data_IF_267134053457
#
_entry.id   IF_267134053457
#
_cell.length_a   1.000
_cell.length_b   1.000
_cell.length_c   1.000
_cell.angle_alpha   90.00
_cell.angle_beta   90.00
_cell.angle_gamma   90.00
#
_symmetry.space_group_name_H-M   'P 1'
#
loop_
_entity.id
_entity.type
_entity.pdbx_description
1 polymer ?
#
# COMPACT_ATOMS: atom_id res chain seq x y z
N UNK A 1 -17.34 11.31 11.62
CA UNK A 1 -16.54 12.16 12.59
C UNK A 1 -15.29 11.21 12.83
N UNK A 2 -14.89 10.47 12.61
CA UNK A 2 -13.92 9.10 13.33
C UNK A 2 -12.74 9.79 12.26
N UNK A 3 -13.17 9.85 10.75
CA UNK A 3 -12.09 10.40 10.03
C UNK A 3 -11.50 11.70 10.09
N UNK A 4 -12.30 12.51 10.26
CA UNK A 4 -11.67 13.78 10.90
C UNK A 4 -10.87 13.79 12.37
N UNK A 5 -11.43 13.02 13.11
CA UNK A 5 -10.40 12.86 14.52
C UNK A 5 -9.17 12.23 14.06
N UNK A 6 -9.26 10.92 13.28
CA UNK A 6 -7.90 10.50 12.78
C UNK A 6 -7.14 11.15 11.98
N UNK A 7 -7.49 12.46 10.92
CA UNK A 7 -6.54 13.27 10.51
C UNK A 7 -5.58 14.41 11.23
N UNK A 8 -7.00 14.89 11.99
CA UNK A 8 -6.18 15.58 13.65
C UNK A 8 -5.21 14.77 14.54
N UNK A 9 -5.51 14.20 14.75
CA UNK A 9 -4.57 12.97 14.98
C UNK A 9 -3.38 13.17 14.54
N UNK A 10 -3.12 12.55 13.60
CA UNK A 10 -2.33 12.29 12.48
C UNK A 10 -1.40 13.76 11.91
N UNK A 11 -1.88 14.99 11.86
CA UNK A 11 -1.54 16.23 11.64
C UNK A 11 -0.75 16.84 13.20
N UNK A 12 -1.07 16.53 14.31
CA UNK A 12 -0.73 16.93 15.66
C UNK A 12 0.74 15.98 15.88
N UNK A 13 0.31 15.16 15.17
CA UNK A 13 1.69 14.31 15.57
C UNK A 13 2.79 13.68 13.81
N UNK A 14 2.70 14.48 12.93
CA UNK A 14 3.19 14.66 11.84
C UNK A 14 4.73 14.31 11.78
N UNK A 15 5.64 14.84 12.66
CA UNK A 15 7.21 14.59 12.63
C UNK A 15 7.36 13.04 12.72
N UNK A 16 6.29 12.07 13.62
CA UNK A 16 6.58 10.84 13.61
C UNK A 16 6.39 10.12 12.22
N UNK A 17 5.65 10.68 11.36
CA UNK A 17 5.70 10.14 9.67
C UNK A 17 6.62 10.24 9.18
N UNK A 18 7.44 11.59 9.45
CA UNK A 18 8.37 11.53 8.23
C UNK A 18 9.72 10.64 9.26
N UNK A 19 9.58 9.97 10.28
CA UNK A 19 10.87 8.89 10.44
C UNK A 19 10.42 7.86 10.06
N UNK A 20 9.28 7.69 9.71
CA UNK A 20 8.67 6.12 9.26
C UNK A 20 8.78 6.53 7.89
N UNK A 21 8.60 7.80 7.03
CA UNK A 21 9.03 7.69 5.70
C UNK A 21 10.88 7.89 5.91
N UNK A 22 11.49 8.07 6.41
CA UNK A 22 12.81 7.38 6.71
C UNK A 22 13.05 6.18 6.20
N UNK A 23 12.48 4.89 7.02
CA UNK A 23 12.66 4.18 7.92
C UNK A 23 12.22 3.12 6.04
N UNK A 24 10.93 3.78 5.65
CA UNK A 24 10.86 3.17 4.59
C UNK A 24 11.94 3.09 3.55
N UNK A 25 12.30 4.29 3.08
CA UNK A 25 12.91 4.95 2.28
C UNK A 25 14.29 4.16 2.28
N UNK A 26 15.02 3.30 3.71
CA UNK A 26 16.03 3.20 4.13
C UNK A 26 15.94 1.51 3.41
N UNK A 27 14.45 0.90 4.04
CA UNK A 27 14.07 -0.54 3.76
C UNK A 27 13.88 -1.11 1.93
N UNK A 28 13.45 0.37 1.37
CA UNK A 28 13.39 0.39 -0.07
C UNK A 28 15.01 0.74 -0.82
N UNK A 29 15.34 0.95 -0.63
CA UNK A 29 16.91 1.39 -0.69
C UNK A 29 17.70 0.14 -0.73
N UNK A 30 17.87 -0.75 0.43
CA UNK A 30 18.19 -2.18 0.81
C UNK A 30 17.47 -3.25 0.41
N UNK A 31 16.32 -3.15 0.16
CA UNK A 31 16.29 -3.92 -1.04
C UNK A 31 16.19 -4.24 -2.61
N UNK A 32 15.97 -2.98 -2.95
CA UNK A 32 16.19 -2.33 -4.32
C UNK A 32 17.25 -2.51 -4.77
N UNK A 33 18.63 -2.51 -3.99
CA UNK A 33 19.94 -2.99 -4.34
C UNK A 33 20.48 -4.33 -3.99
N UNK A 34 19.83 -4.89 -3.01
CA UNK A 34 19.92 -6.57 -3.14
C UNK A 34 19.08 -6.83 -3.99
N UNK A 35 17.68 -6.88 -4.56
CA UNK A 35 17.56 -7.47 -5.48
C UNK A 35 18.13 -6.99 -7.06
N UNK A 36 18.42 -5.92 -7.03
CA UNK A 36 19.36 -5.42 -7.97
C UNK A 36 20.68 -5.94 -8.44
N UNK A 37 21.22 -6.62 -7.58
CA UNK A 37 22.30 -7.47 -7.86
C UNK A 37 22.48 -8.57 -7.94
N UNK A 38 21.30 -9.32 -7.48
CA UNK A 38 20.30 -10.69 -7.41
C UNK A 38 19.78 -10.66 -8.69
N UNK A 39 19.53 -9.98 -9.56
CA UNK A 39 18.72 -9.87 -10.78
C UNK A 39 19.90 -9.44 -11.94
N UNK A 40 20.68 -8.58 -11.63
CA UNK A 40 21.76 -8.26 -12.35
C UNK A 40 22.43 -9.31 -13.58
N UNK A 41 22.27 -10.57 -13.42
CA UNK A 41 23.11 -11.54 -14.39
C UNK A 41 21.79 -11.89 -15.71
N UNK A 42 20.50 -11.43 -14.80
CA UNK A 42 19.54 -11.53 -15.96
C UNK A 42 18.97 -10.43 -16.29
N UNK A 43 19.32 -9.14 -16.29
CA UNK A 43 19.64 -7.97 -16.67
C UNK A 43 20.29 -7.96 -18.02
N UNK A 44 21.48 -8.00 -17.60
CA UNK A 44 22.99 -8.24 -18.44
C UNK A 44 22.77 -8.95 -19.46
N UNK A 45 22.21 -10.27 -19.89
CA UNK A 45 21.81 -11.20 -20.56
C UNK A 45 20.83 -10.45 -21.31
N UNK A 46 19.60 -10.20 -20.86
CA UNK A 46 18.25 -9.75 -21.60
C UNK A 46 18.79 -8.76 -22.13
N UNK A 47 19.58 -7.50 -22.31
CA UNK A 47 20.22 -6.23 -22.30
C UNK A 47 21.26 -6.41 -23.60
N UNK A 48 21.56 -7.23 -23.30
CA UNK A 48 22.18 -8.05 -24.77
C UNK A 48 21.47 -8.56 -25.73
N UNK A 49 20.59 -9.62 -25.46
CA UNK A 49 19.29 -9.63 -26.71
C UNK A 49 18.44 -8.52 -26.62
N UNK A 50 18.76 -8.13 -25.67
CA UNK A 50 17.51 -6.37 -26.59
C UNK A 50 18.57 -5.70 -27.50
N UNK A 51 19.11 -5.05 -26.98
CA UNK A 51 20.23 -4.40 -27.71
C UNK A 51 20.41 -4.89 -29.06
N UNK A 52 20.34 -6.23 -29.50
CA UNK A 52 20.77 -6.64 -30.67
C UNK A 52 19.29 -6.64 -31.71
N UNK A 53 17.86 -5.93 -31.26
CA UNK A 53 17.18 -6.34 -31.54
C UNK A 53 16.50 -4.78 -31.91
N UNK A 54 17.29 -3.39 -31.31
CA UNK A 54 17.34 -1.84 -32.27
C UNK A 54 15.97 -1.67 -31.88
N UNK A 55 15.14 -2.24 -30.66
CA UNK A 55 14.00 -1.59 -30.39
C UNK A 55 14.49 -0.45 -29.52
N UNK A 56 15.20 -0.03 -28.65
CA UNK A 56 15.59 0.94 -28.02
C UNK A 56 16.11 2.40 -29.01
N UNK A 57 16.59 1.69 -30.06
CA UNK A 57 16.82 2.64 -31.33
C UNK A 57 15.86 3.11 -31.90
N UNK A 58 15.24 2.51 -32.14
CA UNK A 58 13.47 2.75 -33.53
C UNK A 58 13.02 3.47 -31.98
N UNK A 59 12.32 3.12 -30.42
CA UNK A 59 11.69 4.03 -29.84
C UNK A 59 12.20 5.22 -29.58
N UNK A 60 13.46 5.61 -30.19
CA UNK A 60 14.42 6.72 -29.31
C UNK A 60 14.07 7.49 -30.74
N UNK A 61 14.48 6.86 -31.83
CA UNK A 61 14.01 7.89 -33.47
C UNK A 61 12.61 8.09 -32.95
N UNK A 62 11.84 7.53 -33.04
CA UNK A 62 10.27 7.34 -33.02
C UNK A 62 9.90 8.61 -32.41
N UNK A 63 10.54 9.30 -31.15
CA UNK A 63 9.84 10.48 -29.85
C UNK A 63 11.50 11.07 -30.28
N UNK A 64 11.87 11.43 -31.39
CA UNK A 64 12.72 12.06 -31.86
C UNK A 64 12.24 12.95 -33.21
N UNK A 65 11.20 11.85 -34.19
CA UNK A 65 10.63 12.50 -34.98
C UNK A 65 9.46 12.66 -34.99
N UNK A 66 8.71 12.33 -33.29
CA UNK A 66 7.03 13.02 -32.47
C UNK A 66 7.73 14.54 -32.24
N UNK A 67 8.91 14.66 -31.78
CA UNK A 67 9.03 15.96 -30.95
C UNK A 67 9.36 16.95 -32.14
N UNK A 68 9.71 16.80 -33.57
CA UNK A 68 10.17 17.23 -35.15
C UNK A 68 8.80 17.59 -35.71
N UNK A 69 7.90 16.76 -35.58
CA UNK A 69 6.49 16.84 -35.74
C UNK A 69 6.53 16.10 -37.50
N UNK A 70 7.49 15.33 -37.49
CA UNK A 70 7.45 14.15 -38.89
C UNK A 70 6.19 13.42 -38.81
N UNK A 71 5.61 13.31 -40.23
CA UNK A 71 4.84 12.47 -40.22
C UNK A 71 4.67 10.73 -40.86
N UNK A 72 6.27 10.05 -40.43
CA UNK A 72 6.58 9.07 -40.49
C UNK A 72 6.96 8.51 -38.82
N UNK A 73 6.14 9.53 -37.73
CA UNK A 73 6.65 8.47 -36.19
C UNK A 73 5.98 7.31 -36.22
N UNK A 74 4.47 7.57 -36.93
CA UNK A 74 3.68 6.14 -37.13
C UNK A 74 3.86 4.87 -37.31
N UNK A 75 5.06 5.11 -38.31
CA UNK A 75 5.86 4.19 -38.87
C UNK A 75 6.64 3.38 -37.43
N UNK A 76 7.28 4.54 -37.48
CA UNK A 76 8.69 4.40 -35.98
C UNK A 76 8.06 3.69 -35.06
N UNK A 77 6.76 3.57 -34.42
CA UNK A 77 6.16 3.51 -33.04
C UNK A 77 5.58 1.66 -33.60
N UNK A 78 5.41 1.38 -35.16
CA UNK A 78 4.80 -0.04 -35.50
C UNK A 78 6.29 -0.81 -35.75
N UNK A 79 6.96 -0.62 -35.99
CA UNK A 79 8.27 -1.26 -36.19
C UNK A 79 8.94 -1.34 -34.58
N UNK A 80 8.62 -0.16 -33.50
CA UNK A 80 9.15 -0.71 -32.14
C UNK A 80 7.99 -1.77 -31.64
N UNK A 81 6.52 -1.56 -32.29
CA UNK A 81 5.73 -2.74 -31.70
C UNK A 81 5.90 -3.94 -32.13
N UNK A 82 6.71 -4.24 -33.42
CA UNK A 82 6.62 -5.32 -34.02
C UNK A 82 7.92 -5.68 -33.24
N UNK A 83 8.93 -4.99 -32.78
CA UNK A 83 10.42 -5.49 -32.18
C UNK A 83 10.06 -5.66 -30.50
N UNK A 84 8.77 -5.36 -29.75
CA UNK A 84 8.37 -5.94 -28.66
C UNK A 84 7.61 -7.52 -28.82
N UNK A 85 6.93 -7.66 -29.97
CA UNK A 85 7.03 -8.74 -30.31
C UNK A 85 7.85 -9.84 -30.36
N UNK A 86 8.83 -9.44 -30.53
CA UNK A 86 10.44 -10.35 -30.81
C UNK A 86 10.98 -10.36 -29.25
N UNK A 87 10.60 -9.57 -28.50
CA UNK A 87 10.96 -9.38 -27.14
C UNK A 87 10.31 -10.01 -26.08
N UNK A 88 8.96 -10.38 -26.81
CA UNK A 88 7.89 -11.45 -26.17
C UNK A 88 8.20 -12.93 -26.53
N UNK A 89 8.82 -13.16 -27.38
CA UNK A 89 9.15 -14.11 -28.22
C UNK A 89 10.36 -14.77 -27.61
N UNK A 90 11.40 -13.86 -27.05
CA UNK A 90 12.81 -14.27 -26.55
C UNK A 90 12.25 -14.36 -24.63
N UNK A 91 11.49 -13.88 -24.46
CA UNK A 91 10.69 -14.02 -23.25
C UNK A 91 10.18 -15.48 -23.12
N UNK A 92 9.53 -15.92 -24.30
CA UNK A 92 8.93 -17.46 -24.32
C UNK A 92 9.70 -18.42 -24.06
N UNK A 93 11.51 -18.23 -25.36
CA UNK A 93 12.46 -18.93 -25.10
C UNK A 93 13.16 -19.17 -23.70
N UNK A 94 13.19 -18.25 -23.38
CA UNK A 94 13.85 -18.29 -22.11
C UNK A 94 13.38 -18.58 -20.55
N UNK A 95 12.17 -18.99 -20.90
CA UNK A 95 10.70 -19.15 -19.90
C UNK A 95 11.22 -19.34 -18.44
N UNK A 96 11.98 -20.52 -18.43
CA UNK A 96 12.61 -20.74 -17.30
C UNK A 96 13.38 -19.91 -16.42
N UNK A 97 13.64 -19.08 -17.08
CA UNK A 97 14.95 -18.03 -16.57
C UNK A 97 14.06 -17.01 -15.94
N UNK A 98 13.25 -16.70 -16.77
CA UNK A 98 12.15 -14.96 -16.46
C UNK A 98 11.63 -15.67 -15.33
N UNK A 99 10.71 -16.90 -14.94
CA UNK A 99 10.07 -17.65 -14.12
C UNK A 99 10.42 -17.42 -12.72
N UNK A 100 12.04 -18.01 -12.84
CA UNK A 100 13.06 -17.62 -11.86
C UNK A 100 13.36 -16.13 -11.80
N UNK A 101 13.49 -14.95 -12.09
CA UNK A 101 13.77 -13.85 -12.27
C UNK A 101 12.46 -13.33 -11.72
N UNK A 102 10.93 -13.72 -12.07
CA UNK A 102 9.84 -13.08 -11.21
C UNK A 102 9.57 -13.51 -10.09
N UNK A 103 10.25 -14.85 -10.00
CA UNK A 103 9.67 -15.26 -8.20
C UNK A 103 11.14 -14.77 -7.39
N UNK A 104 12.32 -14.44 -7.53
CA UNK A 104 12.97 -13.80 -6.88
C UNK A 104 12.15 -12.32 -6.79
N UNK A 105 12.47 -11.50 -7.71
CA UNK A 105 11.79 -10.01 -7.57
C UNK A 105 10.32 -10.26 -6.22
N UNK A 106 9.01 -11.28 -6.64
CA UNK A 106 7.96 -11.51 -5.77
C UNK A 106 8.71 -11.50 -4.65
N UNK A 107 9.91 -12.51 -4.17
CA UNK A 107 10.58 -12.58 -2.56
C UNK A 107 10.73 -11.40 -2.18
N UNK A 108 11.53 -10.89 -2.60
CA UNK A 108 12.23 -9.76 -2.33
C UNK A 108 11.07 -8.64 -2.69
N UNK A 109 10.26 -8.27 -2.40
CA UNK A 109 8.54 -7.80 -2.63
C UNK A 109 8.06 -8.03 -1.58
N UNK A 110 8.15 -9.24 -1.28
CA UNK A 110 7.68 -9.63 -0.09
C UNK A 110 7.77 -9.69 1.16
N UNK A 111 9.66 -9.99 0.94
CA UNK A 111 10.12 -9.42 2.23
C UNK A 111 10.17 -7.65 2.51
N UNK A 112 10.29 -6.76 1.23
CA UNK A 112 10.36 -5.61 1.68
C UNK A 112 9.26 -5.17 2.04
N UNK A 113 7.73 -5.56 1.79
CA UNK A 113 6.49 -5.59 2.53
C UNK A 113 6.33 -6.01 4.04
N UNK A 114 6.92 -7.14 4.71
CA UNK A 114 7.01 -7.45 5.59
C UNK A 114 7.49 -6.46 6.84
N UNK A 115 9.00 -6.01 5.92
CA UNK A 115 9.84 -5.47 7.06
C UNK A 115 9.01 -4.27 7.14
N UNK A 116 8.46 -3.04 6.38
CA UNK A 116 7.52 -2.29 6.18
C UNK A 116 6.24 -2.41 6.93
N UNK A 117 5.99 -3.50 7.31
CA UNK A 117 4.97 -3.51 8.59
C UNK A 117 5.18 -4.23 9.72
N UNK A 118 6.62 -3.94 9.96
CA UNK A 118 7.20 -3.99 11.23
C UNK A 118 6.99 -3.29 12.19
N UNK A 119 6.91 -1.75 11.40
CA UNK A 119 6.52 -0.06 11.61
C UNK A 119 5.01 -0.16 12.40
N UNK A 120 4.09 -1.02 11.96
CA UNK A 120 3.02 -0.72 12.59
C UNK A 120 2.26 -0.92 13.58
N UNK A 121 3.08 -1.48 14.20
CA UNK A 121 2.83 -2.06 15.94
C UNK A 121 3.44 -0.69 16.76
N UNK A 122 4.94 -0.36 16.52
CA UNK A 122 5.55 0.47 16.93
C UNK A 122 4.60 1.90 16.78
N UNK A 123 3.95 1.88 15.83
CA UNK A 123 3.43 3.57 15.18
C UNK A 123 2.21 3.74 16.00
N UNK A 124 1.39 2.46 15.95
CA UNK A 124 0.20 2.55 16.47
C UNK A 124 0.15 2.40 18.29
N UNK A 125 1.20 2.02 18.69
CA UNK A 125 1.47 2.36 19.91
C UNK A 125 1.77 3.75 20.38
N UNK A 126 2.62 4.38 19.56
CA UNK A 126 2.97 5.54 19.92
C UNK A 126 1.79 6.65 20.04
N UNK A 127 0.76 6.12 18.98
CA UNK A 127 -0.35 6.88 18.69
C UNK A 127 -1.16 6.41 20.30
N UNK A 128 -1.57 5.70 20.64
CA UNK A 128 -2.32 5.16 21.62
C UNK A 128 -1.95 5.52 22.37
N UNK A 129 -0.25 5.42 22.88
CA UNK A 129 0.04 6.87 23.75
C UNK A 129 -0.60 8.08 24.04
N UNK A 130 -0.26 8.66 23.05
CA UNK A 130 -0.62 10.16 22.76
C UNK A 130 -2.35 10.11 22.81
N UNK A 131 -3.31 9.22 21.95
CA UNK A 131 -4.76 8.97 22.46
C UNK A 131 -4.92 8.91 24.09
N UNK A 132 -4.10 8.34 24.88
CA UNK A 132 -4.38 7.87 26.42
C UNK A 132 -4.32 8.54 27.39
N UNK A 133 -2.88 9.79 27.16
CA UNK A 133 -2.00 10.29 27.85
C UNK A 133 -1.41 11.60 27.41
N UNK A 134 -1.69 12.14 26.30
CA UNK A 134 -1.15 12.96 25.75
C UNK A 134 0.89 12.86 25.49
N UNK A 135 1.05 11.58 25.94
CA UNK A 135 2.37 11.18 25.91
C UNK A 135 3.36 11.16 24.64
N UNK A 136 4.78 11.93 24.48
CA UNK A 136 5.41 11.49 23.73
C UNK A 136 6.88 10.41 23.40
N UNK A 137 6.44 9.71 22.69
CA UNK A 137 7.69 9.03 22.20
C UNK A 137 8.27 8.68 21.13
N UNK A 138 9.78 8.42 21.41
CA UNK A 138 10.28 7.89 20.33
C UNK A 138 10.08 7.03 19.61
N UNK A 139 10.30 7.25 17.81
CA UNK A 139 9.82 6.04 17.33
C UNK A 139 10.69 4.74 17.48
N UNK A 140 12.55 5.08 17.47
CA UNK A 140 12.97 3.77 17.76
C UNK A 140 13.02 3.39 18.89
N UNK A 141 12.92 3.57 20.09
CA UNK A 141 12.95 3.02 21.16
C UNK A 141 11.42 2.23 21.20
N UNK A 142 10.73 2.93 20.62
CA UNK A 142 9.42 2.20 20.64
C UNK A 142 9.75 1.08 19.91
N UNK A 143 9.95 0.79 18.41
CA UNK A 143 10.44 -0.22 17.52
C UNK A 143 11.32 -1.20 18.23
N UNK A 144 11.75 -0.72 19.15
CA UNK A 144 12.78 -1.96 19.56
C UNK A 144 12.29 -2.56 20.76
N UNK A 145 11.46 -2.01 21.92
CA UNK A 145 10.49 -2.46 22.20
C UNK A 145 9.54 -3.58 22.43
N UNK A 146 8.96 -2.88 21.10
CA UNK A 146 8.25 -3.86 20.40
C UNK A 146 8.08 -4.76 19.72
N UNK A 147 9.51 -5.03 19.12
CA UNK A 147 9.86 -5.76 17.94
C UNK A 147 9.72 -6.99 18.36
N UNK A 148 9.42 -7.93 19.29
CA UNK A 148 9.12 -9.48 19.04
C UNK A 148 7.43 -8.93 18.81
N UNK A 149 6.63 -8.36 19.14
CA UNK A 149 5.03 -8.23 18.82
C UNK A 149 5.10 -8.14 17.34
N UNK A 150 5.68 -6.76 16.80
CA UNK A 150 5.86 -6.65 15.61
C UNK A 150 6.37 -7.70 14.75
N UNK A 151 7.45 -8.42 14.49
CA UNK A 151 7.71 -9.72 13.56
C UNK A 151 6.60 -10.50 13.56
N UNK A 152 5.95 -10.49 15.04
CA UNK A 152 4.62 -11.72 14.79
C UNK A 152 3.34 -11.29 14.61
N UNK A 153 3.64 -9.86 14.14
CA UNK A 153 2.08 -9.16 13.47
C UNK A 153 2.30 -9.34 12.33
N UNK A 154 3.45 -8.71 12.15
CA UNK A 154 3.99 -8.59 10.33
C UNK A 154 3.78 -9.58 9.67
N UNK A 155 4.16 -11.15 10.44
CA UNK A 155 4.38 -12.77 10.01
C UNK A 155 2.21 -12.95 9.37
N UNK A 156 1.89 -13.03 10.65
CA UNK A 156 0.07 -13.17 10.50
C UNK A 156 0.13 -12.04 9.96
N UNK A 157 0.01 -10.71 9.62
CA UNK A 157 -0.94 -9.95 8.97
C UNK A 157 -0.32 -9.89 7.37
N UNK A 158 0.95 -10.32 7.05
CA UNK A 158 1.33 -10.53 5.72
C UNK A 158 0.98 -12.07 5.33
N UNK A 159 0.60 -12.99 6.12
CA UNK A 159 -0.12 -14.08 5.74
C UNK A 159 -1.78 -13.76 5.44
N UNK A 160 -2.56 -13.38 6.43
CA UNK A 160 -3.92 -13.08 6.06
C UNK A 160 -4.47 -11.96 5.24
N UNK A 161 -3.22 -10.68 5.22
CA UNK A 161 -3.67 -9.63 4.42
C UNK A 161 -3.87 -9.75 2.72
N UNK A 162 -2.18 -10.75 2.49
CA UNK A 162 -1.69 -10.65 0.80
C UNK A 162 -3.09 -11.78 0.61
N UNK A 163 -3.37 -12.78 1.28
CA UNK A 163 -4.33 -14.30 0.76
C UNK A 163 -5.57 -13.21 0.52
N UNK A 164 -6.53 -12.45 1.55
CA UNK A 164 -7.02 -11.43 0.96
C UNK A 164 -6.92 -10.75 0.19
N UNK A 165 -5.67 -9.73 -0.30
CA UNK A 165 -5.33 -9.18 -1.58
C UNK A 165 -5.46 -9.85 -2.85
N UNK A 166 -4.80 -10.99 -2.81
CA UNK A 166 -4.94 -12.26 -4.17
C UNK A 166 -5.97 -12.78 -4.43
N UNK A 167 -7.37 -12.32 -3.39
CA UNK A 167 -8.72 -13.19 -3.81
C UNK A 167 -8.90 -11.41 -4.32
N UNK A 168 -9.14 -10.54 -4.07
CA UNK A 168 -9.64 -9.44 -3.91
C UNK A 168 -9.31 -9.06 -5.62
N UNK A 169 -7.70 -9.38 -5.72
CA UNK A 169 -6.98 -8.83 -6.88
C UNK A 169 -7.97 -9.67 -8.50
N UNK A 170 -7.42 -10.95 -7.92
CA UNK A 170 -7.99 -12.08 -8.90
C UNK A 170 -9.53 -11.53 -9.28
N UNK A 171 -10.47 -11.98 -8.55
CA UNK A 171 -12.00 -11.55 -8.68
C UNK A 171 -11.95 -10.17 -9.70
N UNK A 172 -10.94 -8.80 -8.89
CA UNK A 172 -11.20 -7.79 -10.26
C UNK A 172 -10.55 -7.98 -11.37
N UNK A 173 -9.64 -8.91 -11.44
CA UNK A 173 -9.50 -8.90 -12.43
C UNK A 173 -9.87 -9.70 -13.56
N UNK A 174 -10.69 -10.99 -12.98
CA UNK A 174 -11.57 -11.41 -13.34
C UNK A 174 -12.82 -10.91 -14.14
N UNK A 175 -13.50 -10.33 -13.14
CA UNK A 175 -14.53 -9.14 -13.38
C UNK A 175 -13.90 -8.21 -14.64
N UNK A 176 -12.76 -7.41 -14.64
CA UNK A 176 -12.13 -6.60 -15.61
C UNK A 176 -12.34 -7.26 -17.23
N UNK A 177 -11.99 -8.58 -17.27
CA UNK A 177 -11.57 -9.25 -18.36
C UNK A 177 -12.86 -9.35 -19.02
N UNK A 178 -14.25 -9.49 -17.97
CA UNK A 178 -16.05 -9.65 -18.79
C UNK A 178 -16.26 -8.71 -18.97
N UNK A 179 -16.42 -7.40 -18.20
CA UNK A 179 -16.95 -6.53 -18.49
C UNK A 179 -16.24 -5.27 -19.68
N UNK A 180 -14.88 -5.80 -19.52
CA UNK A 180 -14.46 -5.12 -21.22
C UNK A 180 -14.59 -5.60 -22.18
N UNK A 181 -15.08 -6.72 -22.43
CA UNK A 181 -15.82 -7.26 -23.96
C UNK A 181 -17.15 -6.84 -23.58
N UNK A 182 -17.92 -6.47 -22.66
CA UNK A 182 -18.92 -6.34 -22.39
C UNK A 182 -19.53 -4.60 -23.23
N UNK A 183 -18.35 -4.18 -22.34
CA UNK A 183 -18.72 -2.48 -22.33
C UNK A 183 -17.57 -1.60 -22.57
N UNK A 184 -16.52 -2.29 -23.02
CA UNK A 184 -15.11 -1.47 -23.27
C UNK A 184 -14.44 -0.63 -22.02
N UNK A 185 -13.92 0.48 -22.87
CA UNK A 185 -13.07 1.32 -21.68
C UNK A 185 -14.19 1.46 -20.06
N UNK A 186 -15.46 2.19 -20.47
CA UNK A 186 -16.46 1.90 -19.51
C UNK A 186 -16.21 1.53 -18.53
N UNK A 187 -15.93 0.18 -18.21
CA UNK A 187 -15.60 -1.01 -17.37
C UNK A 187 -14.59 -0.23 -16.24
N UNK A 188 -13.76 0.24 -16.37
CA UNK A 188 -12.50 1.31 -15.66
C UNK A 188 -12.87 2.04 -13.95
N UNK A 189 -14.30 3.13 -14.94
CA UNK A 189 -15.03 3.53 -12.95
C UNK A 189 -15.33 2.37 -12.03
N UNK A 190 -15.81 1.41 -12.89
CA UNK A 190 -16.65 0.18 -12.42
C UNK A 190 -15.45 -0.22 -11.62
N UNK A 191 -15.02 -0.69 -11.96
CA UNK A 191 -13.86 -1.73 -11.42
C UNK A 191 -12.91 -0.76 -10.29
N UNK A 192 -12.93 0.23 -10.45
CA UNK A 192 -12.59 0.72 -9.43
C UNK A 192 -13.04 1.55 -8.06
N UNK A 193 -14.55 1.72 -8.42
CA UNK A 193 -15.31 1.72 -7.41
C UNK A 193 -15.37 0.43 -6.51
N UNK A 194 -15.86 -0.21 -7.19
CA UNK A 194 -15.94 -2.16 -6.86
C UNK A 194 -14.38 -2.09 -6.01
N UNK A 195 -13.59 -2.17 -6.52
CA UNK A 195 -12.09 -1.98 -6.06
C UNK A 195 -12.13 -1.02 -4.04
N UNK A 196 -12.47 -0.05 -4.88
CA UNK A 196 -12.40 0.78 -3.27
C UNK A 196 -13.52 0.33 -2.09
N UNK A 197 -14.61 -1.04 -2.55
CA UNK A 197 -15.29 -1.17 -1.57
C UNK A 197 -14.77 -2.21 -1.32
N UNK A 198 -14.35 -3.06 -1.72
CA UNK A 198 -13.62 -4.60 -1.44
C UNK A 198 -12.37 -4.03 -0.53
N UNK A 199 -11.83 -3.41 -0.75
CA UNK A 199 -10.24 -2.91 -0.17
C UNK A 199 -10.81 -2.53 1.08
N UNK A 200 -12.07 -1.50 1.24
CA UNK A 200 -12.90 -1.05 2.42
C UNK A 200 -13.46 -2.00 3.20
N UNK A 201 -14.20 -2.93 2.77
CA UNK A 201 -14.70 -4.02 3.21
C UNK A 201 -13.26 -4.74 4.01
N UNK A 202 -12.89 -5.39 3.37
CA UNK A 202 -11.00 -6.00 4.08
C UNK A 202 -10.86 -5.42 5.08
N UNK A 203 -10.37 -3.62 5.09
CA UNK A 203 -9.87 -2.98 6.17
C UNK A 203 -11.10 -3.17 7.51
N UNK A 204 -12.52 -3.02 7.45
CA UNK A 204 -13.48 -3.14 7.99
C UNK A 204 -13.25 -4.07 9.05
N UNK A 205 -13.12 -5.84 8.80
CA UNK A 205 -13.11 -6.74 9.19
C UNK A 205 -11.81 -6.80 10.17
N UNK A 206 -10.68 -6.20 9.23
CA UNK A 206 -9.23 -5.93 10.54
C UNK A 206 -8.93 -4.88 10.93
N UNK A 207 -10.24 -3.79 11.10
CA UNK A 207 -9.67 -2.64 11.42
C UNK A 207 -9.07 -2.50 13.03
N UNK A 208 -9.84 -3.75 13.94
CA UNK A 208 -9.61 -3.68 15.01
C UNK A 208 -8.77 -5.04 15.82
N UNK A 209 -8.02 -5.10 14.76
CA UNK A 209 -6.52 -6.11 15.00
C UNK A 209 -5.71 -5.82 15.59
N UNK A 210 -4.91 -4.36 15.29
CA UNK A 210 -3.90 -4.02 15.73
C UNK A 210 -4.60 -3.09 16.70
N UNK A 211 -5.38 -2.23 17.16
CA UNK A 211 -5.82 -1.68 18.38
C UNK A 211 -5.50 -2.55 19.76
N UNK A 212 -6.89 -3.53 19.22
CA UNK A 212 -6.40 -5.04 20.46
C UNK A 212 -5.25 -5.40 21.10
N UNK A 213 -4.19 -5.08 20.02
CA UNK A 213 -3.00 -5.33 20.26
C UNK A 213 -2.03 -4.78 21.47
N UNK A 214 -2.49 -3.28 20.66
CA UNK A 214 -1.44 -1.96 21.45
C UNK A 214 -2.38 -1.45 22.63
N UNK A 215 -3.61 -1.11 22.57
CA UNK A 215 -3.94 -0.71 23.73
C UNK A 215 -4.47 -2.07 24.89
N UNK A 216 -5.24 -3.25 24.70
CA UNK A 216 -5.15 -4.48 25.43
C UNK A 216 -4.32 -5.13 25.77
N UNK A 217 -3.23 -4.97 25.14
CA UNK A 217 -2.24 -5.93 25.07
C UNK A 217 -2.43 -7.17 24.92
N UNK A 218 -3.52 -7.55 23.82
CA UNK A 218 -3.83 -8.96 23.67
C UNK A 218 -2.77 -9.69 22.91
N UNK A 219 -2.83 -10.66 22.46
CA UNK A 219 -1.94 -11.72 21.93
C UNK A 219 -1.89 -12.08 20.26
N UNK A 220 -1.36 -11.56 19.21
CA UNK A 220 -1.85 -11.66 17.97
C UNK A 220 -3.07 -12.06 17.27
N UNK A 221 -2.99 -13.91 17.92
CA UNK A 221 -4.29 -14.22 17.31
C UNK A 221 -5.78 -13.58 17.85
N UNK A 222 -5.40 -13.76 19.79
CA UNK A 222 -7.04 -13.51 19.92
C UNK A 222 -7.46 -12.30 20.00
N UNK A 223 -6.74 -11.36 19.58
CA UNK A 223 -6.20 -9.83 19.26
C UNK A 223 -7.50 -9.60 17.80
N UNK A 224 -7.04 -10.61 17.04
CA UNK A 224 -7.82 -10.62 15.46
C UNK A 224 -9.29 -10.89 16.06
N UNK A 225 -9.69 -12.20 16.39
CA UNK A 225 -10.92 -12.52 17.06
C UNK A 225 -11.78 -10.85 17.64
N UNK A 226 -11.08 -10.81 18.74
CA UNK A 226 -11.56 -9.62 19.60
C UNK A 226 -11.66 -8.27 18.86
N UNK A 227 -10.68 -8.16 18.11
CA UNK A 227 -10.85 -7.01 16.98
C UNK A 227 -12.09 -7.32 16.50
N UNK A 228 -12.33 -8.14 15.69
CA UNK A 228 -13.41 -8.16 14.83
C UNK A 228 -14.86 -8.35 15.18
N UNK A 229 -15.01 -8.83 16.35
CA UNK A 229 -16.19 -8.71 17.54
C UNK A 229 -16.43 -7.22 17.51
N UNK A 230 -15.25 -6.34 18.17
CA UNK A 230 -15.61 -4.82 18.56
C UNK A 230 -16.17 -4.03 17.52
N UNK A 231 -15.26 -4.27 16.42
CA UNK A 231 -15.81 -2.94 15.37
C UNK A 231 -17.13 -3.84 14.66
N UNK A 232 -17.68 -4.92 15.07
CA UNK A 232 -18.56 -5.13 13.98
C UNK A 232 -19.78 -4.70 14.47
N UNK A 233 -19.69 -4.16 16.26
CA UNK A 233 -21.12 -3.19 16.75
C UNK A 233 -21.08 -2.05 15.97
N UNK A 234 -20.28 -1.29 15.12
CA UNK A 234 -20.29 -0.41 15.05
C UNK A 234 -19.61 -0.21 13.28
N UNK A 235 -19.75 -1.63 12.80
CA UNK A 235 -19.33 -2.08 11.36
C UNK A 235 -19.95 -1.14 10.06
N UNK A 236 -21.18 -0.55 9.91
CA UNK A 236 -21.37 0.36 9.17
C UNK A 236 -20.63 1.93 9.15
N UNK A 237 -20.45 2.01 10.24
CA UNK A 237 -19.36 3.46 10.38
C UNK A 237 -18.04 3.19 9.96
N UNK A 238 -17.65 1.79 10.40
CA UNK A 238 -16.04 1.68 10.56
C UNK A 238 -15.58 1.62 8.70
N UNK A 239 -16.64 0.97 7.79
CA UNK A 239 -16.74 0.79 6.63
C UNK A 239 -16.91 2.19 5.45
N UNK A 240 -18.08 3.27 6.39
CA UNK A 240 -18.04 4.02 5.45
C UNK A 240 -16.85 4.68 5.60
N UNK A 241 -16.41 4.83 6.81
CA UNK A 241 -15.21 5.49 7.25
C UNK A 241 -13.97 4.91 6.54
N UNK A 242 -13.86 4.04 6.01
CA UNK A 242 -12.62 3.34 5.04
C UNK A 242 -12.78 3.38 3.73
N UNK A 243 -14.16 3.78 3.07
CA UNK A 243 -14.61 3.97 1.56
C UNK A 243 -14.37 5.38 1.59
N UNK A 244 -14.37 6.40 2.18
CA UNK A 244 -13.90 7.96 2.59
C UNK A 244 -12.30 7.40 2.34
N UNK A 245 -11.71 7.39 3.23
CA UNK A 245 -10.16 6.90 3.25
C UNK A 245 -10.15 6.43 2.46
N UNK A 246 -9.91 5.23 1.57
CA UNK A 246 -9.54 4.62 0.44
C UNK A 246 -9.98 5.70 -0.64
N UNK A 247 -10.99 6.76 -0.82
CA UNK A 247 -11.36 7.20 -1.72
C UNK A 247 -10.64 8.55 -2.24
N UNK A 248 -9.82 8.92 -1.06
CA UNK A 248 -9.14 9.82 -0.60
C UNK A 248 -7.91 9.61 -1.47
N UNK A 249 -7.44 8.07 -0.59
CA UNK A 249 -6.06 7.63 -0.94
C UNK A 249 -5.87 7.18 -2.44
N UNK A 250 -7.09 6.81 -2.98
CA UNK A 250 -6.94 6.50 -4.47
C UNK A 250 -6.76 8.11 -5.19
N UNK A 251 -7.15 9.26 -4.71
CA UNK A 251 -7.31 10.44 -5.59
C UNK A 251 -5.87 10.99 -5.37
N UNK A 252 -5.57 10.89 -4.04
CA UNK A 252 -3.91 11.31 -3.52
C UNK A 252 -2.77 10.80 -4.61
N UNK A 253 -2.83 9.12 -4.90
CA UNK A 253 -1.95 8.98 -5.48
C UNK A 253 -2.35 9.26 -6.84
N UNK A 254 -3.17 9.17 -7.46
CA UNK A 254 -3.19 9.43 -8.49
C UNK A 254 -2.80 11.09 -8.93
N UNK A 255 -3.29 12.07 -8.33
CA UNK A 255 -2.75 13.16 -8.44
C UNK A 255 -1.26 13.54 -8.09
N UNK A 256 -0.76 13.10 -7.24
CA UNK A 256 0.60 12.62 -7.22
C UNK A 256 1.24 12.09 -8.09
N UNK A 257 0.84 10.86 -8.54
CA UNK A 257 1.70 10.06 -9.56
C UNK A 257 1.73 10.51 -11.38
N UNK A 258 0.91 11.61 -11.47
CA UNK A 258 1.04 12.39 -12.77
C UNK A 258 1.76 13.36 -12.04
N UNK A 259 1.20 14.84 -11.64
CA UNK A 259 1.74 15.69 -11.02
C UNK A 259 3.22 15.86 -10.69
N UNK A 260 3.93 14.68 -9.57
CA UNK A 260 5.35 14.25 -9.37
C UNK A 260 5.98 13.85 -10.49
N UNK A 261 5.76 13.42 -11.19
CA UNK A 261 6.20 11.70 -12.10
C UNK A 261 6.38 10.53 -11.28
N UNK A 262 5.49 10.72 -10.03
CA UNK A 262 5.52 9.31 -8.92
C UNK A 262 6.43 9.32 -8.20
N UNK A 263 7.48 10.94 -7.73
CA UNK A 263 8.62 11.25 -6.83
C UNK A 263 7.29 11.96 -5.51
N UNK A 264 5.88 12.14 -5.68
CA UNK A 264 4.90 12.16 -4.29
C UNK A 264 4.62 11.17 -3.69
N UNK A 265 5.06 9.58 -4.58
CA UNK A 265 4.16 8.53 -3.68
C UNK A 265 5.45 8.07 -2.61
N UNK A 266 6.46 8.53 -2.79
CA UNK A 266 7.39 8.12 -1.75
C UNK A 266 6.88 8.64 -0.62
N UNK A 267 6.22 9.53 -0.56
CA UNK A 267 5.73 10.28 0.92
C UNK A 267 3.96 9.78 0.82
N UNK A 268 3.59 10.14 0.24
CA UNK A 268 1.72 9.94 -0.16
C UNK A 268 1.61 8.56 0.58
N UNK A 269 1.92 7.22 -0.12
CA UNK A 269 1.74 6.10 0.37
C UNK A 269 2.39 5.73 1.91
N UNK A 270 3.40 6.13 2.41
CA UNK A 270 3.62 6.13 4.03
C UNK A 270 2.54 6.85 4.84
N UNK A 271 1.91 7.76 4.07
CA UNK A 271 1.26 8.86 4.84
C UNK A 271 -0.59 8.22 4.83
N UNK A 272 -0.51 7.99 3.60
CA UNK A 272 -1.91 6.80 4.11
C UNK A 272 -1.62 6.08 4.58
N UNK A 273 -1.00 4.81 5.19
CA UNK A 273 -0.55 3.65 5.72
C UNK A 273 -0.60 4.07 7.09
N UNK A 274 0.13 5.42 7.18
CA UNK A 274 -0.21 5.35 8.90
C UNK A 274 -1.70 6.24 9.26
N UNK A 275 -2.14 7.06 8.45
CA UNK A 275 -3.53 7.22 8.52
C UNK A 275 -4.38 6.18 8.36
N UNK A 276 -4.71 5.22 8.16
CA UNK A 276 -4.90 4.10 7.91
C UNK A 276 -4.81 3.42 9.42
N UNK A 277 -3.54 3.36 9.73
CA UNK A 277 -3.49 2.82 11.63
C UNK A 277 -4.09 3.50 12.61
N UNK A 278 -4.10 4.86 11.94
CA UNK A 278 -4.83 5.96 13.45
C UNK A 278 -6.24 5.97 12.80
N UNK A 279 -6.68 5.93 12.02
CA UNK A 279 -8.25 5.61 11.78
C UNK A 279 -8.69 4.25 12.53
N UNK A 280 -8.14 3.07 12.53
CA UNK A 280 -8.29 1.87 12.92
C UNK A 280 -7.94 1.79 14.46
N UNK A 281 -7.03 3.11 15.16
CA UNK A 281 -7.21 3.12 16.73
C UNK A 281 -8.78 4.27 17.54
N UNK A 282 -9.01 5.29 16.27
CA UNK A 282 -9.65 5.85 16.25
C UNK A 282 -11.15 5.11 16.02
N UNK A 283 -11.46 4.17 15.66
CA UNK A 283 -12.76 3.51 15.30
C UNK A 283 -12.37 2.45 16.35
N UNK A 284 -11.65 2.16 16.87
CA UNK A 284 -11.73 0.83 18.12
C UNK A 284 -12.17 1.74 19.58
N UNK A 285 -11.36 3.01 19.45
CA UNK A 285 -11.94 3.54 20.53
C UNK A 285 -13.49 4.05 20.55
N UNK A 286 -13.67 4.50 19.51
CA UNK A 286 -15.50 5.00 19.25
C UNK A 286 -16.55 3.76 19.63
N UNK A 287 -15.75 2.30 19.30
CA UNK A 287 -16.51 0.75 19.36
C UNK A 287 -16.78 0.75 20.91
N UNK A 288 -15.45 1.10 21.53
CA UNK A 288 -15.61 0.46 23.27
C UNK A 288 -15.51 1.78 24.05
N UNK A 289 -16.64 3.22 23.25
CA UNK A 289 -16.53 4.37 24.40
C UNK A 289 -15.75 5.11 24.77
N UNK A 290 -14.65 4.55 24.65
CA UNK A 290 -13.24 5.02 25.16
C UNK A 290 -13.42 6.86 24.77
N UNK A 291 -12.27 7.41 25.71
CA UNK A 291 -12.51 8.91 26.22
C UNK A 291 -10.77 9.19 25.19
N UNK A 292 -10.99 9.83 24.33
CA UNK A 292 -9.24 9.75 23.94
C UNK A 292 -8.96 11.60 23.66
N UNK A 293 -7.47 11.94 23.54
CA UNK A 293 -6.77 12.82 22.87
C UNK A 293 -7.29 13.12 21.08
N UNK A 294 -7.65 14.32 20.59
CA UNK A 294 -7.52 14.60 18.81
C UNK A 294 -6.53 15.39 18.84
N UNK A 295 -6.11 16.31 20.07
CA UNK A 295 -4.86 17.08 19.55
C UNK A 295 -4.52 17.12 21.00
N UNK A 296 -3.20 17.90 21.36
CA UNK A 296 -2.38 18.49 22.87
C UNK A 296 -3.56 18.99 23.76
N UNK A 297 -4.73 19.79 23.36
CA UNK A 297 -5.59 20.39 24.12
C UNK A 297 -7.23 19.98 23.72
N UNK A 298 -7.59 18.60 23.33
CA UNK A 298 -8.81 18.75 22.54
C UNK A 298 -9.18 16.85 23.34
N UNK A 299 -9.65 16.50 24.34
CA UNK A 299 -10.49 15.54 24.79
C UNK A 299 -11.56 15.42 24.75
N UNK A 300 -11.84 14.38 23.41
CA UNK A 300 -13.57 13.91 23.07
C UNK A 300 -13.78 12.71 24.38
N UNK A 301 -14.94 13.59 24.67
CA UNK A 301 -15.65 12.92 25.70
C UNK A 301 -17.12 12.29 24.99
N UNK A 302 -17.02 11.07 24.75
CA UNK A 302 -18.59 10.38 23.72
C UNK A 302 -19.37 10.39 25.32
N UNK A 303 -20.34 11.89 24.79
CA UNK A 303 -21.93 11.60 25.63
C UNK A 303 -22.65 10.93 24.71
N UNK A 304 -23.22 9.86 26.03
CA UNK A 304 -24.83 8.84 25.50
C UNK A 304 -25.69 9.72 26.01
N UNK A 305 -26.46 9.90 24.33
CA UNK A 305 -27.26 9.71 24.53
C UNK A 305 -28.06 8.50 23.87
N UNK A 306 -28.80 8.03 25.22
CA UNK A 306 -29.39 6.56 24.60
C UNK A 306 -30.64 6.69 24.72
#
# INVERSE_FOLDING_TARGET
MSLKHALSILLSRFTIIFKIILYFVVVMLIFVTIAGSALAPTIRTVKSEIENTGVFTEFKEGFVKLTKGDSDFTESFQRASASLGEIAEIFTNNRTRVIWAIAIVMLFVLLAAYVMTLSYVSFSDIINHFMCTNSRFGFLSNFISNLKRSLLYGLMHLLTVSVSNILIGYFLLFLTGVLLQAIGILCAPIILTLGVLLYSLKSTVFAGWLPAIVHDNKKVLPALVAGIRTISERGSEAFLSFVMMHSLALIMVIVFSFTTFGAGLIIAIPTVMMFHRTLELVLYYNANEYKYYVDNEKVIKISIYK
#
